data_IF_531931743240
#
_entry.id   IF_531931743240
#
_cell.length_a   1.000
_cell.length_b   1.000
_cell.length_c   1.000
_cell.angle_alpha   90.00
_cell.angle_beta   90.00
_cell.angle_gamma   90.00
#
_symmetry.space_group_name_H-M   'P 1'
#
loop_
_entity.id
_entity.type
_entity.pdbx_description
1 polymer ?
#
# COMPACT_ATOMS: atom_id res chain seq x y z
N UNK A 1 -6.92 26.65 6.83
CA UNK A 1 -6.10 27.71 7.35
C UNK A 1 -4.96 28.06 5.92
N UNK A 2 -4.33 28.90 6.62
CA UNK A 2 -3.74 29.87 5.25
C UNK A 2 -2.86 29.76 4.45
N UNK A 3 -2.57 28.07 4.86
CA UNK A 3 -1.17 26.72 4.58
C UNK A 3 -2.02 26.21 3.78
N UNK A 4 -2.90 26.13 3.64
CA UNK A 4 -3.90 25.17 2.76
C UNK A 4 -4.63 25.87 1.27
N UNK A 5 -3.60 27.35 1.09
CA UNK A 5 -4.53 28.12 -0.22
C UNK A 5 -3.91 27.28 -0.91
N UNK A 6 -4.53 27.78 -2.35
CA UNK A 6 -4.87 26.36 -3.39
C UNK A 6 -3.57 26.17 -4.12
N UNK A 7 -3.15 27.63 -4.18
CA UNK A 7 -1.65 27.06 -5.40
C UNK A 7 -1.20 26.07 -5.54
N UNK A 8 -0.76 25.41 -4.70
CA UNK A 8 -0.36 23.86 -4.49
C UNK A 8 -1.14 22.40 -4.91
N UNK A 9 -2.73 23.13 -4.77
CA UNK A 9 -4.00 21.88 -4.89
C UNK A 9 -3.92 20.60 -5.59
N UNK A 10 -3.19 21.44 -6.87
CA UNK A 10 -3.36 20.26 -7.51
C UNK A 10 -1.95 19.35 -7.96
N UNK A 11 -0.80 19.67 -7.31
CA UNK A 11 0.81 19.17 -6.83
C UNK A 11 0.37 18.22 -5.85
N UNK A 12 -0.44 18.68 -4.81
CA UNK A 12 -0.45 17.65 -3.61
C UNK A 12 -1.58 16.60 -4.12
N UNK A 13 -2.97 17.00 -4.85
CA UNK A 13 -3.23 15.61 -5.62
C UNK A 13 -2.68 14.79 -6.43
N UNK A 14 -2.45 15.38 -6.94
CA UNK A 14 -1.44 14.18 -7.85
C UNK A 14 -0.83 13.41 -7.51
N UNK A 15 0.43 14.18 -6.56
CA UNK A 15 1.27 12.99 -5.71
C UNK A 15 0.79 12.11 -5.17
N UNK A 16 -0.19 12.88 -4.20
CA UNK A 16 -0.75 12.26 -3.35
C UNK A 16 -1.72 10.49 -3.84
N UNK A 17 -2.12 11.00 -5.06
CA UNK A 17 -2.93 9.91 -5.68
C UNK A 17 -1.46 8.88 -6.41
N UNK A 18 -0.43 9.07 -7.22
CA UNK A 18 0.51 8.35 -7.42
C UNK A 18 1.20 7.79 -6.43
N UNK A 19 1.40 8.65 -4.52
CA UNK A 19 1.79 7.35 -3.63
C UNK A 19 0.62 6.67 -3.63
N UNK A 20 -1.20 6.60 -3.58
CA UNK A 20 -1.58 5.72 -2.92
C UNK A 20 -1.66 4.87 -3.87
N UNK A 21 -1.92 4.99 -5.55
CA UNK A 21 -1.70 3.82 -6.30
C UNK A 21 -0.33 2.77 -6.52
N UNK A 22 0.57 3.64 -6.01
CA UNK A 22 2.18 2.58 -5.80
C UNK A 22 2.06 2.23 -4.78
N UNK A 23 1.69 2.66 -3.31
CA UNK A 23 1.32 1.84 -2.31
C UNK A 23 0.07 0.70 -2.40
N UNK A 24 -0.80 0.77 -3.20
CA UNK A 24 -1.88 -0.35 -3.30
C UNK A 24 -1.06 -1.17 -4.51
N UNK A 25 -0.05 -1.30 -5.23
CA UNK A 25 0.27 -1.80 -6.47
C UNK A 25 1.43 -2.58 -5.34
N UNK A 26 2.22 -1.73 -4.27
CA UNK A 26 3.65 -2.63 -3.36
C UNK A 26 2.54 -3.46 -2.46
N UNK A 27 1.34 -2.92 -1.82
CA UNK A 27 0.83 -4.02 -1.12
C UNK A 27 0.32 -5.45 -1.27
N UNK A 28 -0.44 -4.92 -2.38
CA UNK A 28 -0.66 -5.98 -3.61
C UNK A 28 -0.12 -6.86 -3.97
N UNK A 29 0.87 -6.75 -4.56
CA UNK A 29 1.80 -7.64 -5.23
C UNK A 29 2.98 -8.19 -4.02
N UNK A 30 3.51 -7.72 -3.50
CA UNK A 30 4.94 -8.06 -2.36
C UNK A 30 4.53 -8.38 -1.18
N UNK A 31 3.95 -7.23 -0.29
CA UNK A 31 3.52 -7.45 1.20
C UNK A 31 2.66 -8.77 1.61
N UNK A 32 1.60 -8.41 1.09
CA UNK A 32 0.68 -9.43 1.15
C UNK A 32 0.27 -10.62 1.12
N UNK A 33 1.05 -10.63 -0.49
CA UNK A 33 1.65 -12.34 -0.71
C UNK A 33 2.41 -12.85 -0.08
N UNK A 34 3.42 -12.56 0.48
CA UNK A 34 4.39 -12.64 1.61
C UNK A 34 4.04 -13.48 2.86
N UNK A 35 3.38 -12.53 3.28
CA UNK A 35 2.82 -13.23 4.83
C UNK A 35 1.67 -14.30 4.25
N UNK A 36 0.75 -14.30 3.43
CA UNK A 36 0.03 -15.24 3.46
C UNK A 36 0.59 -16.38 3.42
N UNK A 37 1.95 -16.47 2.17
CA UNK A 37 3.15 -17.44 2.04
C UNK A 37 3.73 -18.57 3.04
N UNK A 38 4.02 -17.28 4.53
CA UNK A 38 4.27 -17.67 5.64
C UNK A 38 3.12 -18.41 5.97
N UNK A 39 1.98 -17.17 6.37
CA UNK A 39 1.07 -18.04 7.01
C UNK A 39 0.52 -19.48 6.18
N UNK A 40 0.41 -19.27 5.15
CA UNK A 40 0.26 -21.08 4.50
C UNK A 40 1.23 -22.20 4.97
N UNK A 41 2.45 -21.49 5.37
CA UNK A 41 3.28 -22.85 4.82
C UNK A 41 3.05 -22.55 6.77
N UNK A 42 2.94 -22.34 7.47
CA UNK A 42 2.74 -22.87 9.27
C UNK A 42 1.47 -23.23 9.42
N UNK A 43 0.99 -23.36 8.56
CA UNK A 43 -0.65 -24.09 8.79
C UNK A 43 -0.43 -25.59 7.98
N UNK A 44 0.29 -25.72 6.69
CA UNK A 44 1.05 -26.56 5.82
C UNK A 44 1.46 -27.52 7.36
N UNK A 45 2.59 -27.26 7.87
CA UNK A 45 3.19 -27.58 8.64
C UNK A 45 2.48 -28.41 10.25
N UNK A 46 1.75 -27.44 10.64
CA UNK A 46 1.09 -28.05 11.84
C UNK A 46 -0.40 -28.90 11.28
N UNK A 47 -0.93 -29.09 9.87
CA UNK A 47 -1.69 -30.04 9.55
C UNK A 47 -1.27 -31.27 8.97
N UNK A 48 0.35 -30.96 8.97
CA UNK A 48 1.27 -32.77 8.89
C UNK A 48 1.48 -33.45 10.04
#
# INVERSE_FOLDING_TARGET
MPQLVPFYFLHLLTFGMLMMTMLLYMMSKYMLPNMMRLLMARMLMMKL
#
